data_IF_015776481802
#
_entry.id   IF_015776481802
#
_cell.length_a   1.000
_cell.length_b   1.000
_cell.length_c   1.000
_cell.angle_alpha   90.00
_cell.angle_beta   90.00
_cell.angle_gamma   90.00
#
_symmetry.space_group_name_H-M   'P 1'
#
loop_
_entity.id
_entity.type
_entity.pdbx_description
1 polymer ?
#
# COMPACT_ATOMS: atom_id res chain seq x y z
N UNK A 1 -40.38 7.76 21.18
CA UNK A 1 -40.70 7.72 19.86
C UNK A 1 -39.36 6.63 18.98
N UNK A 2 -39.49 5.29 18.95
CA UNK A 2 -38.51 4.19 18.79
C UNK A 2 -38.23 4.25 17.31
N UNK A 3 -37.25 4.66 17.28
CA UNK A 3 -36.78 5.11 15.50
C UNK A 3 -36.84 3.77 14.89
N UNK A 4 -37.60 3.61 13.54
CA UNK A 4 -37.54 2.07 13.09
C UNK A 4 -36.67 1.55 13.19
N UNK A 5 -36.64 0.21 13.34
CA UNK A 5 -35.92 -0.87 13.64
C UNK A 5 -35.77 -1.50 11.81
N UNK A 6 -34.31 -1.25 11.69
CA UNK A 6 -33.80 -1.97 10.43
C UNK A 6 -33.71 -3.48 10.41
N UNK A 7 -34.65 -4.20 9.66
CA UNK A 7 -33.83 -5.25 9.64
C UNK A 7 -32.89 -5.94 8.75
N UNK A 8 -32.45 -6.83 10.05
CA UNK A 8 -30.91 -7.32 9.72
C UNK A 8 -31.42 -8.80 8.67
N UNK A 9 -30.87 -9.22 7.52
CA UNK A 9 -31.33 -10.31 6.89
C UNK A 9 -29.84 -11.45 7.82
N UNK A 10 -29.84 -11.45 8.69
CA UNK A 10 -29.06 -12.36 9.57
C UNK A 10 -28.59 -13.91 8.99
N UNK A 11 -29.58 -14.29 8.06
CA UNK A 11 -29.14 -15.50 7.25
C UNK A 11 -28.24 -15.29 6.38
N UNK A 12 -28.06 -14.33 6.01
CA UNK A 12 -27.24 -13.79 4.58
C UNK A 12 -25.97 -13.58 5.50
N UNK A 13 -25.89 -12.61 7.08
CA UNK A 13 -24.28 -12.65 7.90
C UNK A 13 -23.74 -13.54 7.43
N UNK A 14 -23.30 -14.13 6.67
CA UNK A 14 -21.80 -15.19 7.10
C UNK A 14 -20.68 -14.35 6.37
N UNK A 15 -19.64 -14.75 7.21
CA UNK A 15 -18.32 -14.94 6.80
C UNK A 15 -17.89 -14.94 4.92
N UNK A 16 -17.58 -13.63 4.65
CA UNK A 16 -16.85 -13.68 3.45
C UNK A 16 -15.74 -14.35 3.12
N UNK A 17 -15.74 -15.59 2.47
CA UNK A 17 -14.28 -15.89 2.04
C UNK A 17 -13.60 -15.36 0.80
N UNK A 18 -13.11 -14.41 1.30
CA UNK A 18 -12.23 -13.88 0.04
C UNK A 18 -11.20 -14.49 -0.48
N UNK A 19 -10.29 -15.71 -0.12
CA UNK A 19 -9.36 -16.14 -0.88
C UNK A 19 -10.32 -16.79 -1.57
N UNK A 20 -11.22 -17.62 -1.52
CA UNK A 20 -12.03 -18.84 -2.37
C UNK A 20 -12.48 -17.52 -3.63
N UNK A 21 -13.21 -16.60 -3.36
CA UNK A 21 -13.79 -15.70 -3.94
C UNK A 21 -12.32 -14.62 -4.95
N UNK A 22 -11.09 -14.54 -4.49
CA UNK A 22 -10.15 -14.00 -5.39
C UNK A 22 -10.00 -14.96 -6.36
N UNK A 23 -9.61 -16.60 -6.26
CA UNK A 23 -8.91 -17.12 -6.46
C UNK A 23 -10.45 -17.61 -7.86
N UNK A 24 -11.54 -17.57 -7.57
CA UNK A 24 -12.82 -17.62 -8.86
C UNK A 24 -12.75 -16.86 -9.38
N UNK A 25 -12.40 -15.44 -9.32
CA UNK A 25 -12.37 -13.75 -9.83
C UNK A 25 -11.12 -13.84 -11.04
N UNK A 26 -10.22 -14.95 -10.26
CA UNK A 26 -9.12 -14.60 -11.06
C UNK A 26 -8.99 -16.05 -12.19
N UNK A 27 -9.44 -16.99 -12.06
CA UNK A 27 -10.07 -18.09 -13.26
C UNK A 27 -11.06 -17.73 -14.15
N UNK A 28 -12.04 -16.66 -13.53
CA UNK A 28 -12.88 -16.17 -14.18
C UNK A 28 -12.52 -15.06 -15.61
N UNK A 29 -11.25 -14.53 -15.09
CA UNK A 29 -10.24 -13.64 -15.93
C UNK A 29 -9.56 -14.38 -17.06
N UNK A 30 -9.76 -15.95 -17.40
CA UNK A 30 -8.54 -16.53 -17.68
C UNK A 30 -7.24 -17.22 -16.66
N UNK A 31 -7.02 -16.56 -15.79
CA UNK A 31 -5.65 -16.68 -15.24
C UNK A 31 -5.64 -18.29 -14.22
N UNK A 32 -4.65 -18.45 -14.17
CA UNK A 32 -4.34 -19.68 -13.51
C UNK A 32 -5.00 -19.06 -11.71
N UNK A 33 -5.65 -20.32 -10.93
CA UNK A 33 -5.96 -19.77 -9.55
C UNK A 33 -4.94 -18.93 -8.85
N UNK A 34 -5.22 -17.94 -8.23
CA UNK A 34 -3.97 -17.40 -7.36
C UNK A 34 -3.72 -18.20 -6.28
N UNK A 35 -2.50 -17.98 -6.08
CA UNK A 35 -1.88 -19.24 -5.26
C UNK A 35 -1.42 -18.26 -4.19
N UNK A 36 -1.97 -17.81 -2.83
CA UNK A 36 -1.64 -17.11 -1.59
C UNK A 36 -0.52 -17.80 -1.22
N UNK A 37 0.69 -16.36 -0.65
CA UNK A 37 1.65 -16.87 -0.15
C UNK A 37 1.35 -17.51 1.20
N UNK A 38 1.77 -18.85 2.16
CA UNK A 38 1.34 -19.13 3.46
C UNK A 38 2.85 -18.86 3.99
N UNK A 39 2.96 -18.13 5.43
CA UNK A 39 3.84 -18.29 6.39
C UNK A 39 3.51 -18.73 7.91
N UNK A 40 4.10 -19.76 8.35
CA UNK A 40 3.52 -20.54 9.47
C UNK A 40 4.02 -19.69 10.43
N UNK A 41 4.87 -18.43 10.27
CA UNK A 41 5.33 -17.54 11.57
C UNK A 41 4.74 -16.28 11.41
N UNK A 42 4.12 -15.58 12.09
CA UNK A 42 3.48 -14.03 11.93
C UNK A 42 4.14 -13.01 13.45
N UNK A 43 5.86 -13.01 13.23
CA UNK A 43 6.09 -12.54 14.29
C UNK A 43 5.27 -10.76 14.36
N UNK A 44 5.26 -10.32 15.74
CA UNK A 44 4.89 -9.49 16.16
C UNK A 44 5.54 -8.85 17.14
N UNK A 45 6.38 -7.76 16.46
CA UNK A 45 7.57 -6.89 17.40
C UNK A 45 7.08 -5.93 17.76
N UNK A 46 6.72 -5.79 19.37
CA UNK A 46 6.65 -4.41 19.76
C UNK A 46 7.04 -3.45 19.73
N UNK A 47 6.92 -1.73 19.20
CA UNK A 47 6.85 -0.66 19.10
C UNK A 47 8.23 -0.11 20.79
N UNK A 48 9.53 -0.51 20.39
CA UNK A 48 10.55 0.26 21.34
C UNK A 48 10.28 1.38 21.97
N UNK A 49 10.19 2.30 21.23
CA UNK A 49 9.65 3.92 21.38
C UNK A 49 8.28 4.22 21.11
N UNK A 50 8.13 5.18 22.51
CA UNK A 50 6.61 5.46 22.37
C UNK A 50 6.20 6.27 20.94
N UNK A 51 5.06 6.08 20.30
CA UNK A 51 4.70 6.49 18.76
C UNK A 51 5.11 7.95 18.68
N UNK A 52 4.99 8.61 19.74
CA UNK A 52 4.92 10.35 20.02
C UNK A 52 6.83 10.91 19.49
N UNK A 53 7.51 9.36 19.56
CA UNK A 53 9.31 10.11 19.89
C UNK A 53 9.47 8.49 18.62
N UNK A 54 8.52 7.84 17.92
CA UNK A 54 9.31 7.05 16.47
C UNK A 54 9.39 7.85 15.64
N UNK A 55 10.17 7.78 14.49
CA UNK A 55 10.44 8.07 13.26
C UNK A 55 9.57 7.26 12.82
N UNK A 56 9.04 7.59 11.73
CA UNK A 56 8.01 6.58 11.03
C UNK A 56 8.51 6.76 9.55
N UNK A 57 8.81 5.60 8.30
CA UNK A 57 9.07 5.26 7.54
C UNK A 57 7.53 5.30 6.54
N UNK A 58 7.63 5.43 5.21
CA UNK A 58 6.19 5.29 4.38
C UNK A 58 6.60 4.76 3.06
N UNK A 59 6.06 3.30 3.03
CA UNK A 59 6.25 2.28 2.03
C UNK A 59 4.79 2.42 1.16
N UNK A 60 4.78 2.70 0.04
CA UNK A 60 3.62 2.29 -0.80
C UNK A 60 4.16 1.86 -1.77
N UNK A 61 3.11 1.11 -2.53
CA UNK A 61 2.94 0.21 -3.88
C UNK A 61 3.25 0.95 -5.28
N UNK A 62 2.58 2.11 -5.06
CA UNK A 62 2.19 2.93 -6.44
C UNK A 62 3.91 2.91 -7.27
N UNK A 63 3.85 3.36 -8.83
CA UNK A 63 5.04 3.59 -9.39
C UNK A 63 5.29 5.14 -9.53
N UNK A 64 6.01 5.30 -9.78
CA UNK A 64 6.52 7.04 -10.37
C UNK A 64 6.20 6.98 -11.67
N UNK A 65 5.70 7.97 -12.04
CA UNK A 65 5.07 8.80 -13.36
C UNK A 65 6.42 8.30 -14.06
N UNK A 66 6.02 7.81 -15.67
CA UNK A 66 6.91 7.65 -16.42
C UNK A 66 5.97 7.80 -17.94
N UNK A 67 6.28 9.14 -18.52
CA UNK A 67 5.86 9.40 -19.94
C UNK A 67 6.39 9.02 -21.07
N UNK A 68 7.60 7.89 -20.81
CA UNK A 68 8.32 7.25 -21.78
C UNK A 68 7.32 5.61 -22.20
N UNK A 69 6.63 5.26 -20.88
CA UNK A 69 6.48 4.41 -20.60
C UNK A 69 4.80 4.32 -20.80
N UNK A 70 4.30 5.27 -22.15
CA UNK A 70 2.83 5.70 -22.25
C UNK A 70 1.84 5.79 -21.40
N UNK A 71 2.25 6.61 -20.17
CA UNK A 71 1.63 7.49 -19.48
C UNK A 71 0.56 8.20 -19.83
N UNK A 72 -0.58 8.08 -18.93
CA UNK A 72 -1.78 9.33 -19.47
C UNK A 72 -1.90 10.86 -19.48
N UNK A 73 -0.94 10.82 -19.09
CA UNK A 73 -0.15 12.36 -18.80
C UNK A 73 -0.21 12.57 -17.53
N UNK A 74 0.35 14.03 -17.13
CA UNK A 74 0.28 14.53 -15.76
C UNK A 74 -0.93 14.25 -14.78
N UNK A 75 -0.33 13.97 -13.83
CA UNK A 75 -1.59 14.19 -12.65
C UNK A 75 -2.66 12.38 -13.03
N UNK A 76 -2.99 11.75 -14.16
CA UNK A 76 -3.66 10.40 -14.05
C UNK A 76 -3.33 9.69 -13.13
N UNK A 77 -4.23 9.65 -12.51
CA UNK A 77 -4.36 8.89 -11.18
C UNK A 77 -3.50 7.20 -11.14
N UNK A 78 -3.74 7.06 -12.42
CA UNK A 78 -3.93 4.96 -12.47
C UNK A 78 -3.19 5.24 -14.06
N UNK A 79 -2.18 4.49 -14.19
CA UNK A 79 -1.39 3.52 -15.57
C UNK A 79 -1.13 2.51 -15.25
N UNK A 80 -1.62 1.19 -15.79
CA UNK A 80 -1.43 -0.50 -15.39
C UNK A 80 -0.67 -0.36 -16.41
N UNK A 81 -0.20 0.20 -17.46
CA UNK A 81 0.30 0.23 -18.71
C UNK A 81 2.18 0.24 -17.76
N UNK A 82 2.23 1.51 -17.29
CA UNK A 82 3.51 2.09 -16.33
C UNK A 82 3.96 1.57 -14.92
N UNK A 83 4.53 -0.24 -15.37
CA UNK A 83 5.26 -0.77 -14.43
C UNK A 83 6.28 -0.44 -14.10
N UNK A 84 6.46 -0.06 -12.77
CA UNK A 84 8.19 0.05 -12.58
C UNK A 84 8.63 -1.42 -11.46
N UNK A 85 9.64 -1.92 -11.66
CA UNK A 85 9.69 -3.18 -10.82
C UNK A 85 11.01 -2.86 -10.20
N UNK A 86 11.19 -1.84 -9.63
CA UNK A 86 12.58 -1.82 -8.78
C UNK A 86 12.23 -1.14 -7.20
N UNK A 87 12.53 -1.47 -6.03
CA UNK A 87 12.07 -0.47 -4.69
C UNK A 87 13.39 0.85 -5.04
N UNK A 88 11.97 2.13 -5.33
CA UNK A 88 12.87 3.02 -5.18
C UNK A 88 13.22 4.04 -4.05
N UNK A 89 13.39 5.16 -3.84
CA UNK A 89 13.06 6.27 -2.65
C UNK A 89 13.31 7.51 -2.90
N UNK A 90 12.55 8.37 -2.83
CA UNK A 90 12.45 9.61 -3.31
C UNK A 90 12.29 10.75 -1.17
N UNK A 91 13.04 11.96 -1.36
CA UNK A 91 12.79 12.55 -0.10
C UNK A 91 11.24 13.55 0.34
N UNK A 92 10.82 12.99 1.41
CA UNK A 92 9.78 13.32 2.27
C UNK A 92 8.89 14.64 1.62
N UNK A 93 10.00 15.45 1.49
CA UNK A 93 9.44 17.04 0.78
C UNK A 93 9.54 17.12 -0.58
N UNK A 94 10.04 16.14 -1.46
CA UNK A 94 9.62 16.15 -2.65
C UNK A 94 7.83 16.15 -2.79
N UNK A 95 7.55 16.34 -4.05
CA UNK A 95 6.28 16.55 -5.08
C UNK A 95 5.97 15.34 -5.67
N UNK A 96 6.55 14.17 -5.63
CA UNK A 96 6.11 13.19 -6.51
C UNK A 96 4.59 13.00 -7.11
N UNK A 97 5.06 12.49 -8.49
CA UNK A 97 3.58 11.91 -8.89
C UNK A 97 3.95 10.65 -9.85
N UNK A 98 3.02 10.19 -8.46
CA UNK A 98 2.58 8.54 -8.60
C UNK A 98 1.07 8.23 -9.25
N UNK A 99 1.59 6.94 -9.72
CA UNK A 99 0.52 6.20 -10.34
C UNK A 99 0.21 4.70 -9.83
N UNK A 100 -1.11 4.89 -9.64
CA UNK A 100 -1.67 3.06 -8.96
C UNK A 100 -1.43 2.34 -10.66
N UNK A 101 -0.36 1.70 -10.31
CA UNK A 101 -0.15 0.73 -11.36
C UNK A 101 -0.31 -0.66 -11.54
N UNK A 102 -1.62 -1.04 -10.36
CA UNK A 102 -2.42 -2.43 -10.07
C UNK A 102 -3.44 -2.42 -10.83
N UNK A 103 -3.80 -3.53 -11.87
CA UNK A 103 -4.92 -3.59 -12.56
C UNK A 103 -6.19 -4.14 -11.77
N UNK A 104 -6.27 -4.45 -10.89
CA UNK A 104 -6.92 -4.56 -9.51
C UNK A 104 -7.73 -3.50 -8.46
N UNK A 105 -7.15 -2.82 -8.92
CA UNK A 105 -7.56 -1.40 -7.35
C UNK A 105 -8.81 -1.18 -8.06
N UNK A 106 -9.03 -1.12 -6.62
CA UNK A 106 -10.77 -0.86 -6.25
C UNK A 106 -11.37 0.31 -6.83
N UNK A 107 -11.95 0.24 -8.04
CA UNK A 107 -12.38 1.92 -8.41
C UNK A 107 -13.31 2.68 -8.09
N UNK A 108 -14.42 0.76 -7.41
CA UNK A 108 -16.00 1.28 -7.27
C UNK A 108 -16.04 2.02 -6.12
N UNK A 109 -15.07 1.34 -4.82
CA UNK A 109 -14.91 2.11 -3.56
C UNK A 109 -14.36 2.97 -2.92
N UNK A 110 -12.96 3.34 -3.81
CA UNK A 110 -12.07 4.21 -3.43
C UNK A 110 -11.50 5.39 -4.69
N UNK A 111 -11.14 6.65 -4.26
CA UNK A 111 -11.29 7.69 -5.37
C UNK A 111 -9.56 7.64 -4.93
N UNK A 112 -9.30 7.07 -6.27
CA UNK A 112 -7.95 7.06 -7.19
C UNK A 112 -7.26 8.65 -7.36
N UNK A 113 -8.11 9.61 -7.25
CA UNK A 113 -7.61 11.03 -7.46
C UNK A 113 -7.21 11.07 -5.81
N UNK A 114 -7.94 10.98 -4.99
CA UNK A 114 -7.27 11.06 -3.75
C UNK A 114 -5.68 10.24 -3.80
N UNK A 115 -4.71 10.71 -3.67
CA UNK A 115 -3.06 10.74 -3.22
C UNK A 115 -3.10 10.06 -1.86
N UNK A 116 -4.15 10.41 -1.02
CA UNK A 116 -3.97 9.79 0.57
C UNK A 116 -4.53 8.32 0.38
N UNK A 117 -5.53 7.84 -0.54
CA UNK A 117 -5.83 6.44 -0.77
C UNK A 117 -4.19 5.45 -0.86
N UNK A 118 -3.49 5.77 -1.37
CA UNK A 118 -2.49 5.01 -1.85
C UNK A 118 -1.04 5.36 -1.54
N UNK A 119 -0.87 6.82 -1.10
CA UNK A 119 0.53 7.77 -0.75
C UNK A 119 0.03 8.84 0.71
N UNK A 120 0.01 8.29 1.83
CA UNK A 120 -0.94 9.45 2.73
C UNK A 120 -0.17 10.35 3.53
N UNK A 121 1.34 10.69 2.87
CA UNK A 121 2.55 11.32 3.32
C UNK A 121 1.96 12.43 3.95
N UNK A 122 1.14 13.71 3.02
CA UNK A 122 0.05 14.46 3.92
C UNK A 122 -0.31 14.29 5.13
N UNK A 123 -0.78 13.05 5.17
CA UNK A 123 -1.48 12.76 6.62
C UNK A 123 -0.74 12.25 7.61
N UNK A 124 0.43 11.58 7.93
CA UNK A 124 1.41 11.11 8.35
C UNK A 124 2.46 12.42 8.56
N UNK A 125 2.77 13.72 7.84
CA UNK A 125 3.08 15.24 8.30
C UNK A 125 2.17 15.68 9.00
N UNK A 126 0.89 15.54 9.02
CA UNK A 126 -0.10 16.40 9.62
C UNK A 126 0.23 15.78 11.50
N UNK A 127 0.42 14.38 11.34
CA UNK A 127 0.26 13.54 12.48
C UNK A 127 1.83 13.91 13.11
N UNK A 128 2.86 14.26 12.83
CA UNK A 128 3.68 14.60 13.02
C UNK A 128 3.69 15.62 13.41
N UNK A 129 2.95 17.12 13.06
CA UNK A 129 2.80 18.30 13.49
C UNK A 129 1.66 18.25 14.32
N UNK A 130 0.76 17.49 14.91
CA UNK A 130 -0.03 17.19 16.06
C UNK A 130 0.84 16.14 17.39
N UNK A 131 1.83 15.90 17.38
CA UNK A 131 2.55 15.58 18.02
C UNK A 131 2.27 14.04 18.34
N UNK A 132 1.24 13.17 17.53
CA UNK A 132 0.81 11.93 17.36
C UNK A 132 2.23 10.89 17.02
N UNK A 133 2.83 11.05 16.31
CA UNK A 133 4.33 10.37 15.60
C UNK A 133 5.70 11.68 15.67
N UNK A 134 7.01 10.89 16.25
CA UNK A 134 8.20 11.92 16.89
C UNK A 134 8.23 12.36 15.30
N UNK A 135 8.69 11.97 14.45
CA UNK A 135 9.22 12.43 12.74
C UNK A 135 8.74 11.46 11.50
N UNK A 136 8.65 11.97 10.76
CA UNK A 136 8.92 10.91 9.48
C UNK A 136 10.57 10.36 8.79
N UNK A 137 10.89 9.17 8.58
CA UNK A 137 12.21 9.35 8.20
C UNK A 137 12.39 10.17 6.76
N UNK A 138 13.69 10.70 6.59
CA UNK A 138 13.99 11.53 5.62
C UNK A 138 13.49 11.14 4.27
N UNK A 139 13.33 9.88 3.48
CA UNK A 139 13.11 9.15 2.22
C UNK A 139 11.49 8.52 2.66
N UNK A 140 11.10 8.55 1.77
CA UNK A 140 10.19 7.12 1.38
C UNK A 140 10.42 6.55 0.27
N UNK A 141 9.91 5.07 0.74
CA UNK A 141 10.25 4.13 -0.29
C UNK A 141 9.22 3.32 -1.35
N UNK A 142 9.14 3.33 -2.49
CA UNK A 142 8.47 2.05 -3.37
C UNK A 142 8.46 1.07 -3.25
N UNK A 143 7.64 -0.14 -3.46
CA UNK A 143 8.18 -1.44 -3.49
C UNK A 143 6.54 -1.78 -5.05
N UNK A 144 6.85 -0.97 -6.04
CA UNK A 144 6.24 -1.60 -7.03
C UNK A 144 5.55 -3.41 -7.51
N UNK A 145 4.72 -3.09 -7.43
CA UNK A 145 3.83 -4.39 -7.90
C UNK A 145 4.60 -5.42 -8.43
N UNK A 146 5.56 -6.65 -8.51
CA UNK A 146 5.98 -7.15 -9.47
C UNK A 146 5.56 -8.19 -9.80
N UNK A 147 4.37 -8.70 -9.19
CA UNK A 147 3.28 -9.94 -9.19
C UNK A 147 4.35 -11.33 -9.00
N UNK A 148 5.15 -11.10 -8.28
CA UNK A 148 6.34 -12.43 -8.05
C UNK A 148 6.55 -12.71 -6.38
N UNK A 149 5.90 -13.51 -6.05
CA UNK A 149 6.19 -13.67 -4.13
C UNK A 149 7.45 -13.89 -4.29
N UNK A 150 8.12 -14.65 -4.90
CA UNK A 150 9.55 -14.74 -4.67
C UNK A 150 10.59 -13.61 -4.50
N UNK A 151 10.13 -12.82 -5.86
CA UNK A 151 11.19 -11.47 -6.33
C UNK A 151 11.01 -10.66 -5.06
N UNK A 152 9.92 -10.25 -4.57
CA UNK A 152 9.25 -9.73 -3.15
C UNK A 152 10.02 -9.84 -2.08
N UNK A 153 10.02 -11.62 -1.39
CA UNK A 153 10.55 -11.52 -0.48
C UNK A 153 11.99 -11.92 -0.41
N UNK A 154 12.48 -12.21 -1.38
CA UNK A 154 14.09 -12.27 -2.06
C UNK A 154 14.97 -11.00 -2.14
N UNK A 155 14.07 -10.28 -2.27
CA UNK A 155 14.97 -8.97 -3.34
C UNK A 155 14.47 -7.58 -2.72
N UNK A 156 12.68 -7.48 -3.04
CA UNK A 156 12.39 -6.20 -2.53
C UNK A 156 12.29 -6.04 -0.99
N UNK A 157 11.76 -6.81 -0.33
CA UNK A 157 11.50 -6.85 1.03
C UNK A 157 12.57 -6.29 2.23
N UNK A 158 14.25 -7.10 1.40
CA UNK A 158 15.34 -7.30 2.08
C UNK A 158 15.80 -5.47 2.00
N UNK A 159 15.47 -5.26 0.40
CA UNK A 159 16.06 -4.03 -0.13
C UNK A 159 15.10 -2.60 0.81
N UNK A 160 13.87 -2.18 1.01
CA UNK A 160 13.23 -1.89 1.90
C UNK A 160 13.60 -1.69 3.08
N UNK A 161 13.79 -2.98 3.69
CA UNK A 161 14.32 -3.16 5.36
C UNK A 161 16.15 -2.34 5.26
N UNK A 162 16.62 -2.91 4.35
CA UNK A 162 17.80 -1.90 4.59
C UNK A 162 17.72 -0.68 4.32
N UNK A 163 17.42 -0.04 3.44
CA UNK A 163 16.44 1.45 3.37
C UNK A 163 16.01 2.24 4.53
N UNK A 164 14.96 1.36 5.32
CA UNK A 164 14.70 1.66 6.12
C UNK A 164 15.37 1.48 7.97
N UNK A 165 16.43 1.14 7.27
CA UNK A 165 17.38 1.14 8.47
C UNK A 165 18.39 1.95 8.47
N UNK A 166 18.65 2.40 7.46
CA UNK A 166 19.39 3.91 7.19
C UNK A 166 18.97 4.54 7.67
N UNK A 167 17.32 4.97 7.49
CA UNK A 167 16.86 6.23 7.28
C UNK A 167 16.79 6.42 9.16
N UNK A 168 16.96 4.97 10.12
CA UNK A 168 16.64 5.07 10.99
C UNK A 168 14.93 5.49 11.51
N UNK A 169 14.52 4.41 11.15
CA UNK A 169 12.82 4.09 11.40
C UNK A 169 12.61 3.23 12.43
N UNK A 170 11.70 3.78 13.18
CA UNK A 170 11.28 3.00 14.25
C UNK A 170 10.01 1.76 13.77
N UNK A 171 9.77 2.70 13.19
CA UNK A 171 8.45 1.86 12.39
C UNK A 171 7.88 1.87 10.79
N UNK A 172 7.41 1.20 9.99
CA UNK A 172 6.71 1.43 9.00
C UNK A 172 5.35 1.72 8.65
N UNK A 173 4.79 2.21 7.76
CA UNK A 173 3.38 2.47 7.53
C UNK A 173 3.47 1.77 5.78
N UNK A 174 3.13 0.50 5.78
CA UNK A 174 2.89 0.12 4.44
C UNK A 174 1.77 0.01 3.78
N UNK A 175 1.94 0.92 2.70
CA UNK A 175 0.04 1.37 1.85
C UNK A 175 0.40 0.46 0.62
N UNK A 176 -0.82 -0.80 0.48
CA UNK A 176 -1.05 -1.27 -0.92
C UNK A 176 -2.02 -0.26 -2.22
N UNK A 177 -1.73 -0.65 -2.97
CA UNK A 177 -2.66 0.16 -4.02
C UNK A 177 -2.96 -0.65 -5.17
#
# INVERSE_FOLDING_TARGET
>A
MSGPTIPFASEDDVPIRYMDRTREYYQTLGFSPYRWAHFTDAPFTPLATPLARARVALITTAAPFQPEAGDQGPRAPYNAGAKFYQVYSAAVDSKPDLRIAHVGYDRANTVPEDLNAYFPLARLQEAVAAGRIGSLAPRFHGAPTNRSHRVTMETDAPELLRRCREDGADAVVLVPS
#
